data_IF_094968680032
#
_entry.id   IF_094968680032
#
_cell.length_a   1.000
_cell.length_b   1.000
_cell.length_c   1.000
_cell.angle_alpha   90.00
_cell.angle_beta   90.00
_cell.angle_gamma   90.00
#
_symmetry.space_group_name_H-M   'P 1'
#
loop_
_entity.id
_entity.type
_entity.pdbx_description
1 polymer ?
#
# COMPACT_ATOMS: atom_id res chain seq x y z
N UNK A 1 -14.51 30.94 -12.14
CA UNK A 1 -13.65 30.59 -10.66
C UNK A 1 -13.15 29.01 -10.79
N UNK A 2 -11.60 29.88 -10.81
CA UNK A 2 -10.69 28.42 -11.03
C UNK A 2 -10.64 27.27 -10.13
N UNK A 3 -11.18 26.08 -10.25
CA UNK A 3 -11.55 24.89 -9.16
C UNK A 3 -10.03 24.98 -8.62
N UNK A 4 -9.81 24.38 -7.21
CA UNK A 4 -8.93 23.89 -6.22
C UNK A 4 -8.16 22.95 -7.11
N UNK A 5 -7.23 22.52 -6.75
CA UNK A 5 -6.18 21.56 -7.34
C UNK A 5 -6.27 20.67 -6.17
N UNK A 6 -6.61 19.46 -6.31
CA UNK A 6 -6.47 18.39 -5.24
C UNK A 6 -6.04 17.39 -6.01
N UNK A 7 -4.87 16.74 -4.90
CA UNK A 7 -4.20 15.50 -5.47
C UNK A 7 -4.25 14.34 -4.20
N UNK A 8 -4.19 12.93 -5.27
CA UNK A 8 -3.91 12.01 -4.06
C UNK A 8 -2.62 11.17 -4.38
N UNK A 9 -2.49 11.10 -2.79
CA UNK A 9 -1.48 9.72 -3.23
C UNK A 9 -1.68 8.83 -2.46
N UNK A 10 -1.83 7.48 -2.76
CA UNK A 10 -2.03 6.22 -2.49
C UNK A 10 -1.27 5.54 -2.24
N UNK A 11 -1.13 4.43 -1.23
CA UNK A 11 0.07 3.53 -0.56
C UNK A 11 -0.71 2.42 0.09
N UNK A 12 0.19 1.49 -0.90
CA UNK A 12 -0.78 0.16 -0.62
C UNK A 12 0.29 -0.41 0.65
N UNK A 13 -0.17 -0.80 1.55
CA UNK A 13 0.47 -1.38 3.00
C UNK A 13 1.20 -2.62 2.99
N UNK A 14 2.26 -2.47 3.39
CA UNK A 14 2.73 -3.45 3.34
C UNK A 14 3.25 -4.73 1.96
N UNK A 15 2.77 -4.01 0.96
CA UNK A 15 2.72 -4.50 -0.04
C UNK A 15 2.58 -5.78 -0.54
N UNK A 16 3.79 -6.17 -0.50
CA UNK A 16 4.83 -7.83 -0.58
C UNK A 16 4.11 -8.75 0.16
N UNK A 17 3.98 -8.25 1.40
CA UNK A 17 3.24 -9.12 2.23
C UNK A 17 2.07 -9.13 2.59
N UNK A 18 1.09 -8.25 2.11
CA UNK A 18 -0.16 -8.33 1.93
C UNK A 18 -0.52 -9.02 0.96
N UNK A 19 0.25 -9.33 -0.26
CA UNK A 19 0.13 -10.18 -1.13
C UNK A 19 -0.02 -11.42 -0.69
N UNK A 20 1.57 -12.05 0.14
CA UNK A 20 1.73 -13.11 0.59
C UNK A 20 -0.09 -13.54 1.73
N UNK A 21 0.20 -12.93 2.11
CA UNK A 21 -1.18 -12.83 3.23
C UNK A 21 -2.44 -13.37 2.07
N UNK A 22 -2.77 -12.57 1.02
CA UNK A 22 -4.05 -12.97 0.61
C UNK A 22 -3.91 -14.12 -0.31
N UNK A 23 -2.87 -13.95 -0.76
CA UNK A 23 -2.55 -15.90 -1.54
C UNK A 23 -2.90 -16.83 -0.80
N UNK A 24 -2.45 -16.67 0.06
CA UNK A 24 -2.61 -17.93 1.35
C UNK A 24 -4.09 -17.78 2.41
N UNK A 25 -4.90 -16.80 2.03
CA UNK A 25 -6.44 -16.50 2.80
C UNK A 25 -5.94 -16.39 4.24
N UNK A 26 -5.22 -15.46 4.61
CA UNK A 26 -4.93 -15.06 5.59
C UNK A 26 -5.26 -13.12 5.40
N UNK A 27 -4.86 -13.11 6.94
CA UNK A 27 -5.36 -11.32 7.43
C UNK A 27 -4.10 -11.28 7.50
N UNK A 28 -3.75 -10.03 6.57
CA UNK A 28 -2.27 -9.66 7.12
C UNK A 28 -2.36 -8.44 8.58
N UNK A 29 -3.15 -8.45 9.08
CA UNK A 29 -3.58 -7.32 10.46
C UNK A 29 -3.02 -8.64 11.78
N UNK A 30 -3.69 -9.47 11.80
CA UNK A 30 -3.43 -10.84 12.80
C UNK A 30 -2.39 -11.87 12.05
N UNK A 31 -2.00 -11.61 11.13
CA UNK A 31 -1.19 -12.84 10.60
C UNK A 31 0.70 -12.62 10.87
N UNK A 32 1.28 -13.07 11.57
CA UNK A 32 2.77 -12.98 11.25
C UNK A 32 3.56 -13.31 10.00
N UNK A 33 3.91 -12.44 9.05
CA UNK A 33 5.15 -13.08 8.01
C UNK A 33 5.72 -12.16 7.27
N UNK A 34 6.96 -12.51 6.98
CA UNK A 34 7.88 -11.65 6.44
C UNK A 34 7.95 -12.33 5.22
N UNK A 35 8.51 -11.18 4.12
CA UNK A 35 8.89 -11.44 2.50
C UNK A 35 10.53 -11.29 2.66
N UNK A 36 11.11 -12.55 2.44
CA UNK A 36 12.49 -12.65 2.52
C UNK A 36 12.96 -14.27 2.01
N UNK A 37 14.02 -13.79 1.25
CA UNK A 37 14.74 -14.86 0.79
C UNK A 37 15.23 -16.20 2.17
N UNK A 38 14.37 -17.47 2.24
CA UNK A 38 14.81 -17.91 3.80
C UNK A 38 16.80 -18.48 3.44
N UNK A 39 17.04 -19.12 1.93
CA UNK A 39 17.99 -19.97 1.43
C UNK A 39 19.07 -18.85 1.50
N UNK A 40 19.05 -17.38 1.60
CA UNK A 40 20.55 -16.45 1.84
C UNK A 40 20.77 -16.77 3.83
N UNK A 41 21.52 -15.48 4.32
CA UNK A 41 21.84 -15.65 5.72
C UNK A 41 20.67 -15.15 6.28
N UNK A 42 20.93 -15.34 7.83
CA UNK A 42 20.27 -14.67 8.76
C UNK A 42 20.30 -13.02 8.56
N UNK A 43 21.20 -12.72 8.50
CA UNK A 43 21.58 -11.16 7.47
C UNK A 43 20.59 -10.79 6.46
N UNK A 44 20.09 -11.63 5.59
CA UNK A 44 19.23 -11.22 4.77
C UNK A 44 18.32 -10.04 5.30
N UNK A 45 17.70 -9.00 4.50
CA UNK A 45 16.66 -7.87 4.84
C UNK A 45 15.51 -8.52 4.52
N UNK A 46 14.80 -8.13 5.15
CA UNK A 46 13.15 -8.51 4.95
C UNK A 46 12.63 -7.59 3.99
N UNK A 47 12.49 -8.17 3.10
CA UNK A 47 11.50 -6.78 1.68
C UNK A 47 10.35 -6.42 2.47
N UNK A 48 9.83 -6.71 2.88
CA UNK A 48 8.30 -6.37 3.34
C UNK A 48 8.10 -7.34 4.62
N UNK A 49 7.02 -7.01 5.84
CA UNK A 49 6.62 -7.87 6.81
C UNK A 49 5.48 -6.73 7.03
N UNK A 50 4.39 -7.69 7.42
CA UNK A 50 3.11 -7.61 7.80
C UNK A 50 2.65 -6.60 9.05
N UNK A 51 1.56 -5.88 8.73
CA UNK A 51 1.04 -4.63 9.83
C UNK A 51 1.07 -5.25 10.78
N UNK A 52 0.70 -6.84 11.46
CA UNK A 52 0.94 -7.50 12.49
C UNK A 52 1.97 -7.63 12.91
N UNK A 53 3.23 -7.82 12.44
CA UNK A 53 4.64 -8.08 12.76
C UNK A 53 5.15 -6.75 13.21
N UNK A 54 4.48 -5.42 12.67
CA UNK A 54 5.01 -4.06 12.82
C UNK A 54 4.39 -3.68 14.17
N UNK A 55 2.96 -4.14 14.97
CA UNK A 55 2.40 -3.96 16.07
C UNK A 55 3.30 -4.47 16.93
N UNK A 56 4.23 -5.28 17.15
CA UNK A 56 4.92 -5.57 18.09
C UNK A 56 6.22 -5.42 18.04
N UNK A 57 6.69 -4.32 17.43
CA UNK A 57 7.98 -3.45 17.24
C UNK A 57 8.90 -3.99 16.57
N UNK A 58 8.32 -4.53 15.41
CA UNK A 58 9.32 -5.07 14.52
C UNK A 58 9.67 -3.62 13.45
N UNK A 59 10.71 -3.53 13.13
CA UNK A 59 11.17 -2.94 12.08
C UNK A 59 10.73 -2.86 10.89
N UNK A 60 10.37 -2.35 9.90
CA UNK A 60 10.04 -2.49 8.28
C UNK A 60 11.41 -2.74 7.99
N UNK A 61 11.72 -3.64 7.02
CA UNK A 61 13.07 -4.10 6.45
C UNK A 61 14.34 -4.32 7.25
N UNK A 62 13.69 -5.14 8.57
CA UNK A 62 14.52 -5.14 9.67
C UNK A 62 15.45 -6.70 9.04
N UNK A 63 16.37 -7.37 9.22
CA UNK A 63 17.28 -8.58 8.84
C UNK A 63 16.95 -9.60 9.76
N UNK A 64 16.38 -10.65 9.70
CA UNK A 64 16.04 -12.05 9.36
C UNK A 64 16.51 -11.83 11.40
N UNK A 65 18.10 -12.05 11.68
CA UNK A 65 18.28 -12.21 13.02
C UNK A 65 17.68 -11.13 13.94
N UNK A 66 17.01 -10.06 13.61
CA UNK A 66 17.00 -8.92 14.65
C UNK A 66 15.54 -9.31 14.90
N UNK A 67 14.70 -10.23 14.13
CA UNK A 67 13.27 -10.71 15.07
C UNK A 67 13.26 -11.53 16.56
N UNK A 68 12.94 -11.31 17.12
CA UNK A 68 12.78 -12.50 18.42
C UNK A 68 12.07 -13.67 18.47
N UNK A 69 13.41 -14.63 19.10
CA UNK A 69 13.29 -16.04 18.60
C UNK A 69 11.91 -15.98 19.21
N UNK A 70 11.24 -15.72 21.00
CA UNK A 70 9.85 -15.65 21.09
C UNK A 70 9.22 -15.61 20.04
N UNK A 71 8.94 -14.92 19.09
CA UNK A 71 7.84 -14.62 17.75
C UNK A 71 7.80 -15.80 16.63
N UNK A 72 6.65 -16.28 16.59
CA UNK A 72 6.30 -17.15 15.78
C UNK A 72 5.88 -16.37 14.48
N UNK A 73 6.33 -16.85 12.90
CA UNK A 73 6.23 -15.91 11.86
C UNK A 73 6.30 -16.68 10.41
N UNK A 74 5.69 -16.55 9.68
CA UNK A 74 5.78 -17.01 8.35
C UNK A 74 6.85 -16.47 7.20
N UNK A 75 7.83 -16.91 6.78
CA UNK A 75 8.79 -16.58 5.89
C UNK A 75 8.41 -17.38 4.63
N UNK A 76 7.91 -15.82 3.80
CA UNK A 76 7.50 -16.19 2.50
C UNK A 76 8.60 -15.72 1.13
N UNK A 77 9.39 -16.45 0.43
CA UNK A 77 9.86 -16.54 -0.64
C UNK A 77 9.53 -15.34 -1.61
N UNK A 78 10.34 -13.96 -1.84
CA UNK A 78 9.74 -13.21 -2.98
C UNK A 78 9.39 -13.84 -3.88
N UNK A 79 8.04 -13.33 -5.10
CA UNK A 79 7.62 -13.54 -5.90
C UNK A 79 7.09 -12.19 -6.14
N UNK A 80 8.63 -12.28 -7.40
CA UNK A 80 8.03 -9.95 -7.40
C UNK A 80 7.33 -10.40 -8.55
N UNK A 81 7.30 -11.33 -9.60
CA UNK A 81 6.00 -11.36 -10.59
C UNK A 81 4.62 -11.59 -10.44
N UNK A 82 4.18 -12.10 -9.28
CA UNK A 82 3.13 -11.97 -8.60
C UNK A 82 2.63 -10.54 -7.99
N UNK A 83 3.74 -9.80 -7.34
CA UNK A 83 3.33 -8.43 -6.83
C UNK A 83 3.55 -7.52 -7.79
N UNK A 84 3.76 -7.64 -9.35
CA UNK A 84 3.57 -6.75 -10.34
C UNK A 84 2.53 -7.13 -10.81
N UNK A 85 1.99 -8.49 -10.94
CA UNK A 85 0.41 -8.66 -11.31
C UNK A 85 -0.20 -8.16 -10.53
N UNK A 86 -0.63 -7.91 -9.04
CA UNK A 86 -1.49 -7.19 -8.56
C UNK A 86 -1.40 -5.70 -8.24
N UNK A 87 -0.19 -4.99 -8.60
CA UNK A 87 0.26 -3.96 -8.87
C UNK A 87 -0.76 -3.32 -9.97
N UNK A 88 -0.38 -3.91 -11.33
CA UNK A 88 -1.10 -3.90 -12.38
C UNK A 88 -2.65 -4.02 -12.25
N UNK A 89 -3.32 -5.06 -11.63
CA UNK A 89 -4.72 -5.23 -11.08
C UNK A 89 -5.36 -3.72 -10.42
N UNK A 90 -4.90 -3.22 -9.76
CA UNK A 90 -5.36 -2.09 -8.52
C UNK A 90 -4.94 -0.87 -9.41
N UNK A 91 -3.88 -1.15 -10.42
CA UNK A 91 -3.63 0.29 -11.67
C UNK A 91 -4.90 0.57 -12.39
N UNK A 92 -5.06 -1.04 -12.60
CA UNK A 92 -6.53 -1.07 -13.20
C UNK A 92 -8.04 -1.09 -12.94
N UNK A 93 -8.00 -1.39 -11.36
CA UNK A 93 -9.16 -0.26 -10.44
C UNK A 93 -9.00 1.09 -10.57
N UNK A 94 -8.06 1.93 -10.46
CA UNK A 94 -8.20 2.90 -10.53
C UNK A 94 -8.51 4.04 -11.87
N UNK A 95 -8.12 3.30 -13.07
CA UNK A 95 -8.81 3.57 -14.10
C UNK A 95 -10.43 3.42 -14.29
N UNK A 96 -10.77 2.49 -13.28
CA UNK A 96 -12.32 2.39 -13.82
C UNK A 96 -12.80 4.18 -13.13
N UNK A 97 -12.29 4.89 -12.34
CA UNK A 97 -12.70 6.21 -11.88
C UNK A 97 -11.47 7.68 -12.24
N UNK A 98 -10.28 7.15 -12.58
CA UNK A 98 -9.85 8.10 -13.26
C UNK A 98 -9.14 8.00 -14.27
N UNK A 99 -9.08 8.77 -15.17
CA UNK A 99 -8.34 8.74 -16.47
C UNK A 99 -6.71 8.72 -16.52
N UNK A 100 -6.23 7.46 -17.27
CA UNK A 100 -4.78 7.17 -17.37
C UNK A 100 -4.01 8.27 -17.10
N UNK A 101 -3.96 9.97 -17.73
CA UNK A 101 -3.72 11.03 -17.91
C UNK A 101 -3.24 11.56 -16.75
N UNK A 102 -4.09 11.61 -15.96
CA UNK A 102 -4.34 11.73 -14.11
C UNK A 102 -3.58 10.90 -13.06
N UNK A 103 -3.29 9.76 -13.57
CA UNK A 103 -2.69 9.29 -12.72
C UNK A 103 -0.93 9.00 -13.11
N UNK A 104 -0.26 9.02 -11.91
CA UNK A 104 1.23 8.87 -11.91
C UNK A 104 1.54 7.80 -10.92
N UNK A 105 1.96 6.30 -11.63
CA UNK A 105 2.57 5.28 -11.08
C UNK A 105 4.55 5.55 -10.64
N UNK A 106 3.96 6.41 -8.93
CA UNK A 106 5.71 6.11 -8.40
C UNK A 106 6.76 5.06 -8.01
N UNK A 107 5.60 3.63 -7.69
CA UNK A 107 6.28 3.03 -7.49
C UNK A 107 5.46 1.60 -7.60
N UNK A 108 6.10 0.07 -7.43
CA UNK A 108 4.99 -0.70 -7.73
C UNK A 108 3.94 -0.33 -6.84
N UNK A 109 3.63 0.17 -5.91
CA UNK A 109 3.07 0.47 -4.27
C UNK A 109 2.30 1.37 -4.30
N UNK A 110 2.55 2.54 -4.92
CA UNK A 110 2.54 4.06 -4.63
C UNK A 110 1.93 4.80 -5.79
N UNK A 111 0.61 5.33 -5.67
CA UNK A 111 0.21 5.93 -6.77
C UNK A 111 -0.13 7.59 -6.51
N UNK A 112 0.37 7.89 -7.68
CA UNK A 112 -0.15 9.92 -7.25
C UNK A 112 -1.26 10.20 -8.49
N UNK A 113 -2.70 11.05 -8.14
CA UNK A 113 -3.56 10.92 -9.05
C UNK A 113 -3.96 12.77 -8.83
N UNK A 114 -4.67 12.83 -9.73
CA UNK A 114 -4.99 14.52 -9.87
C UNK A 114 -6.33 13.90 -10.03
N UNK A 115 -7.14 14.76 -8.94
CA UNK A 115 -8.46 14.31 -8.99
C UNK A 115 -9.09 15.19 -9.14
N UNK A 116 -8.66 16.60 -9.41
CA UNK A 116 -9.41 18.11 -9.22
C UNK A 116 -10.78 18.25 -10.03
N UNK A 117 -10.57 17.22 -11.41
CA UNK A 117 -11.93 17.58 -11.83
C UNK A 117 -12.94 16.14 -11.48
N UNK A 118 -12.60 15.53 -11.19
CA UNK A 118 -13.37 14.21 -10.71
C UNK A 118 -14.33 14.20 -9.10
N UNK A 119 -14.00 15.31 -8.59
CA UNK A 119 -14.48 15.40 -7.13
C UNK A 119 -15.89 15.93 -7.75
N UNK A 120 -15.74 17.30 -8.66
CA UNK A 120 -17.08 17.69 -9.32
C UNK A 120 -17.90 16.88 -9.93
N UNK A 121 -17.61 15.75 -10.92
CA UNK A 121 -18.32 15.24 -11.56
C UNK A 121 -18.68 14.05 -10.89
N UNK A 122 -18.14 13.55 -10.05
CA UNK A 122 -18.68 12.48 -9.13
C UNK A 122 -19.81 12.93 -7.66
N UNK A 123 -19.24 14.44 -7.23
CA UNK A 123 -19.98 15.05 -6.09
C UNK A 123 -19.25 14.44 -5.03
N UNK A 124 -17.96 14.05 -5.20
CA UNK A 124 -17.58 13.49 -3.97
C UNK A 124 -16.13 14.70 -3.30
N UNK A 125 -16.23 14.54 -1.78
CA UNK A 125 -15.05 15.49 -1.22
C UNK A 125 -13.82 14.62 -1.88
N UNK A 126 -12.74 15.47 -1.79
CA UNK A 126 -11.47 14.04 -1.72
C UNK A 126 -11.32 13.28 -0.53
N UNK A 127 -11.59 13.37 0.39
CA UNK A 127 -11.88 12.06 1.27
C UNK A 127 -12.71 11.44 0.83
N UNK A 128 -13.91 11.38 0.08
CA UNK A 128 -14.33 10.32 -0.45
C UNK A 128 -14.08 9.78 -1.02
N UNK A 129 -13.59 10.46 -2.22
CA UNK A 129 -13.00 10.33 -3.15
C UNK A 129 -11.56 9.11 -2.74
N UNK A 130 -11.11 9.46 -1.71
CA UNK A 130 -10.16 8.64 -1.54
C UNK A 130 -10.37 7.33 -0.79
N UNK A 131 -11.45 7.42 -0.27
CA UNK A 131 -12.07 6.09 -0.12
C UNK A 131 -13.11 5.46 -0.65
N UNK A 132 -13.29 6.16 -1.62
CA UNK A 132 -13.76 5.31 -2.88
C UNK A 132 -12.93 4.15 -3.50
N UNK A 133 -11.56 5.13 -3.72
CA UNK A 133 -10.55 4.47 -4.51
C UNK A 133 -10.00 3.22 -3.47
N UNK A 134 -10.02 3.38 -1.90
CA UNK A 134 -9.49 2.74 -1.29
C UNK A 134 -9.92 1.05 -0.98
N UNK A 135 -11.61 1.59 -0.78
CA UNK A 135 -12.65 0.32 -0.67
C UNK A 135 -12.87 -0.52 -2.05
N UNK A 136 -12.47 -0.10 -2.75
CA UNK A 136 -12.61 -0.86 -4.28
C UNK A 136 -11.08 -1.87 -4.87
N UNK A 137 -10.05 -0.94 -4.29
CA UNK A 137 -8.84 -2.09 -3.51
C UNK A 137 -9.33 -3.02 -3.08
N UNK A 138 -9.43 -2.86 -1.74
CA UNK A 138 -9.75 -3.63 -0.79
C UNK A 138 -10.64 -4.82 -1.17
N UNK A 139 -11.48 -4.72 -1.52
CA UNK A 139 -13.18 -5.41 -2.24
C UNK A 139 -12.38 -6.04 -3.02
N UNK A 140 -11.85 -5.94 -4.05
CA UNK A 140 -11.44 -6.95 -5.62
C UNK A 140 -9.92 -7.69 -5.03
N UNK A 141 -9.03 -6.96 -4.41
CA UNK A 141 -7.91 -7.51 -4.28
C UNK A 141 -7.53 -8.11 -2.44
N UNK A 142 -8.17 -7.62 -1.41
CA UNK A 142 -8.21 -7.67 -0.12
C UNK A 142 -6.65 -7.17 0.32
N UNK A 143 -5.97 -6.48 -0.70
CA UNK A 143 -5.04 -5.16 0.02
C UNK A 143 -5.79 -3.89 0.67
N UNK A 144 -5.23 -3.44 1.59
CA UNK A 144 -5.09 -2.13 2.45
C UNK A 144 -4.08 -1.50 1.86
N UNK A 145 -5.24 0.19 1.49
CA UNK A 145 -4.91 1.19 1.35
C UNK A 145 -4.60 2.58 2.16
N UNK A 146 -4.17 3.56 1.86
CA UNK A 146 -3.74 4.27 2.47
C UNK A 146 -3.57 6.05 2.07
N UNK A 147 -4.17 6.60 1.98
CA UNK A 147 -4.10 7.93 0.89
C UNK A 147 -3.96 9.29 2.05
N UNK A 148 -2.75 10.50 1.17
CA UNK A 148 -2.61 11.53 1.93
C UNK A 148 -3.35 12.58 0.83
N UNK A 149 -3.70 13.46 1.15
CA UNK A 149 -4.82 14.73 0.08
C UNK A 149 -3.88 15.67 0.21
N UNK A 150 -3.52 16.71 -0.95
CA UNK A 150 -2.90 17.67 -0.93
C UNK A 150 -3.83 18.38 -2.07
N UNK A 151 -2.88 19.98 -2.13
CA UNK A 151 -3.37 20.68 -3.05
C UNK A 151 -2.20 20.55 -4.07
N UNK A 152 -1.06 19.59 -4.18
CA UNK A 152 -0.08 19.71 -5.28
C UNK A 152 0.48 18.14 -4.76
N UNK A 153 0.86 17.14 -5.68
CA UNK A 153 1.73 16.14 -5.35
C UNK A 153 2.42 16.02 -4.16
N UNK A 154 3.39 16.53 -3.94
CA UNK A 154 4.47 16.69 -2.52
C UNK A 154 3.63 16.97 -1.44
N UNK A 155 2.33 17.46 -1.19
CA UNK A 155 1.52 17.89 -0.46
C UNK A 155 1.04 16.86 0.29
N UNK A 156 0.69 15.70 -1.05
CA UNK A 156 -0.11 14.62 -0.86
C UNK A 156 0.66 13.37 -0.21
N UNK A 157 2.11 13.82 -0.61
CA UNK A 157 3.00 12.95 -0.14
C UNK A 157 3.26 13.41 1.31
N UNK A 158 3.44 14.09 1.46
CA UNK A 158 3.76 14.33 3.17
C UNK A 158 2.54 13.77 3.93
N UNK A 159 1.33 13.98 3.39
CA UNK A 159 0.19 13.89 3.80
C UNK A 159 -0.22 12.44 4.49
N UNK A 160 0.09 11.45 3.20
CA UNK A 160 0.24 9.73 3.10
C UNK A 160 1.17 9.41 4.43
N UNK A 161 2.49 9.79 4.30
CA UNK A 161 3.45 9.46 4.67
C UNK A 161 3.06 9.84 6.15
N UNK A 162 2.85 10.63 7.06
CA UNK A 162 2.29 11.12 8.41
C UNK A 162 1.45 10.26 9.08
N UNK A 163 0.39 10.03 7.87
CA UNK A 163 -0.96 9.10 8.20
C UNK A 163 -0.48 7.71 8.12
N UNK A 164 0.55 7.31 7.81
CA UNK A 164 1.30 5.83 7.40
C UNK A 164 2.06 5.81 8.85
N UNK A 165 2.40 6.36 9.37
CA UNK A 165 3.69 6.76 10.60
C UNK A 165 2.67 6.55 11.57
N UNK A 166 1.73 7.15 11.76
CA UNK A 166 0.24 7.01 12.87
C UNK A 166 0.33 5.63 12.78
N UNK A 167 -0.59 5.02 12.20
CA UNK A 167 -1.46 4.00 11.68
C UNK A 167 -0.44 2.58 11.84
N UNK A 168 0.98 3.05 11.91
CA UNK A 168 2.02 1.71 12.40
C UNK A 168 2.34 1.55 13.86
#
# INVERSE_FOLDING_TARGET
MKQKETFLCIDLKSFYASVECVERGLDPFTTNLVVADPDRSVSTICLAITPAMKKLGIRNRCRIHEIPDHIEYIVAKPRMQLYMEYSARIYGIYLNYVAKEDIHVYSVDECFMDVTRYLSLYHLTAKEMAQKLMDAVMEETGITATAGIGTNLYLAKIAMDIVAKHIE
#
